data_IF_528184008351
#
_entry.id   IF_528184008351
#
_cell.length_a   1.000
_cell.length_b   1.000
_cell.length_c   1.000
_cell.angle_alpha   90.00
_cell.angle_beta   90.00
_cell.angle_gamma   90.00
#
_symmetry.space_group_name_H-M   'P 1'
#
loop_
_entity.id
_entity.type
_entity.pdbx_description
1 polymer ?
#
# COMPACT_ATOMS: atom_id res chain seq x y z
N UNK A 1 8.83 11.34 3.28
CA UNK A 1 8.18 11.68 4.84
C UNK A 1 8.59 11.29 5.47
N UNK A 2 9.29 11.81 6.04
CA UNK A 2 9.91 11.21 7.23
C UNK A 2 9.36 11.55 8.68
N UNK A 3 9.09 10.46 9.67
CA UNK A 3 8.23 10.57 10.69
C UNK A 3 9.10 9.75 12.56
N UNK A 4 9.52 10.86 12.82
CA UNK A 4 10.45 10.64 14.49
C UNK A 4 11.69 10.68 14.74
N UNK A 5 12.14 10.27 15.51
CA UNK A 5 13.36 10.74 15.73
C UNK A 5 14.76 10.45 15.10
N UNK A 6 14.62 9.47 14.12
CA UNK A 6 15.37 9.16 12.84
C UNK A 6 15.39 10.19 12.01
N UNK A 7 14.55 11.09 11.98
CA UNK A 7 14.33 12.21 10.56
C UNK A 7 15.67 12.80 10.12
N UNK A 8 16.57 13.18 10.83
CA UNK A 8 17.72 13.92 10.66
C UNK A 8 18.61 13.19 10.17
N UNK A 9 19.10 11.51 10.02
CA UNK A 9 19.97 10.73 8.96
C UNK A 9 18.95 10.72 7.77
N UNK A 10 17.83 10.81 7.66
CA UNK A 10 17.11 10.14 6.05
C UNK A 10 16.78 11.65 5.31
N UNK A 11 17.02 12.71 6.03
CA UNK A 11 16.99 13.35 5.66
C UNK A 11 18.68 14.04 4.66
N UNK A 12 19.70 13.95 6.06
CA UNK A 12 20.86 13.84 5.41
C UNK A 12 21.46 13.14 4.06
N UNK A 13 21.06 11.80 4.35
CA UNK A 13 21.11 10.70 3.10
C UNK A 13 20.06 11.20 1.90
N UNK A 14 19.10 11.68 1.98
CA UNK A 14 18.20 12.17 0.90
C UNK A 14 18.73 12.94 -0.02
N UNK A 15 19.58 14.18 1.24
CA UNK A 15 20.36 15.15 0.43
C UNK A 15 21.16 14.85 -0.19
N UNK A 16 21.79 13.73 0.40
CA UNK A 16 23.49 13.05 -0.51
C UNK A 16 22.84 12.31 -1.52
N UNK A 17 21.67 11.61 -1.67
CA UNK A 17 21.09 11.24 -2.88
C UNK A 17 20.86 12.53 -3.55
N UNK A 18 20.05 13.48 -3.66
CA UNK A 18 19.63 14.37 -4.54
C UNK A 18 20.71 15.42 -5.21
N UNK A 19 22.16 15.72 -4.12
CA UNK A 19 23.22 16.23 -5.13
C UNK A 19 23.84 14.93 -6.14
N UNK A 20 24.06 14.05 -5.70
CA UNK A 20 24.46 12.53 -6.47
C UNK A 20 24.13 12.61 -7.86
N UNK A 21 22.24 12.58 -7.78
CA UNK A 21 21.81 12.68 -9.20
C UNK A 21 21.99 14.24 -9.60
N UNK A 22 22.17 14.66 -8.91
CA UNK A 22 22.59 16.43 -9.61
C UNK A 22 23.68 16.70 -10.64
N UNK A 23 24.80 15.81 -9.87
CA UNK A 23 25.65 16.05 -10.53
C UNK A 23 26.01 15.12 -11.68
N UNK A 24 24.76 13.76 -11.78
CA UNK A 24 24.46 13.09 -13.14
C UNK A 24 23.39 14.04 -14.31
N UNK A 25 23.59 15.46 -13.66
CA UNK A 25 22.72 16.39 -14.43
C UNK A 25 20.96 15.86 -14.65
N UNK A 26 21.02 15.08 -13.74
CA UNK A 26 18.97 14.55 -13.36
C UNK A 26 18.37 16.03 -12.55
N UNK A 27 17.22 16.26 -13.45
CA UNK A 27 16.34 17.26 -12.85
C UNK A 27 15.81 16.77 -11.42
N UNK A 28 15.78 17.24 -10.04
CA UNK A 28 15.19 16.86 -9.07
C UNK A 28 14.20 18.04 -8.33
N UNK A 29 13.05 17.18 -8.04
CA UNK A 29 12.20 17.68 -7.34
C UNK A 29 11.93 17.43 -5.80
N UNK A 30 12.22 18.11 -5.18
CA UNK A 30 11.99 17.57 -3.38
C UNK A 30 10.28 17.82 -3.03
N UNK A 31 9.96 16.88 -2.44
CA UNK A 31 8.12 16.63 -2.13
C UNK A 31 8.27 17.90 -0.75
N UNK A 32 6.98 18.66 -1.05
CA UNK A 32 6.90 19.54 0.01
C UNK A 32 7.13 19.49 1.32
N UNK A 33 6.82 18.79 1.99
CA UNK A 33 6.51 18.23 3.51
C UNK A 33 8.10 18.06 3.70
N UNK A 34 8.48 17.19 2.54
CA UNK A 34 10.13 16.99 2.81
C UNK A 34 11.23 17.83 3.12
N UNK A 35 10.74 19.27 2.08
CA UNK A 35 11.51 20.43 1.85
C UNK A 35 11.28 21.27 2.88
N UNK A 36 10.34 21.25 3.97
CA UNK A 36 9.74 22.13 5.14
C UNK A 36 11.47 21.84 6.42
N UNK A 37 11.90 20.64 6.41
CA UNK A 37 13.38 20.51 7.02
C UNK A 37 13.95 22.07 6.88
N UNK A 38 14.21 22.41 6.17
CA UNK A 38 14.88 23.53 5.87
C UNK A 38 16.40 23.25 5.22
N UNK A 39 16.65 21.65 5.08
CA UNK A 39 17.85 21.12 4.40
C UNK A 39 18.20 21.18 2.95
N UNK A 40 17.15 21.48 1.91
CA UNK A 40 16.70 21.17 0.73
C UNK A 40 16.27 22.97 0.03
N UNK A 41 16.86 23.32 0.40
CA UNK A 41 16.94 25.04 -0.08
C UNK A 41 17.40 25.16 -1.36
N UNK A 42 18.15 24.28 -2.25
CA UNK A 42 18.86 24.26 -3.56
C UNK A 42 17.93 23.20 -4.37
N UNK A 43 17.08 22.80 -3.95
CA UNK A 43 15.88 22.18 -5.08
C UNK A 43 14.63 22.81 -4.78
N UNK A 44 13.62 22.46 -6.13
CA UNK A 44 12.71 22.95 -5.95
C UNK A 44 11.38 21.90 -5.36
N UNK A 45 10.93 22.80 -4.42
CA UNK A 45 9.91 22.16 -3.64
C UNK A 45 8.39 22.03 -4.71
N UNK A 46 8.04 20.87 -4.47
CA UNK A 46 6.14 20.66 -5.16
C UNK A 46 5.48 19.56 -4.57
N UNK A 47 4.27 19.73 -4.65
CA UNK A 47 3.43 18.54 -4.24
C UNK A 47 3.60 17.45 -4.87
N UNK A 48 3.19 15.98 -4.05
CA UNK A 48 3.34 15.03 -4.69
C UNK A 48 1.89 14.87 -6.39
N UNK A 49 1.06 15.96 -6.27
CA UNK A 49 0.28 15.65 -7.70
C UNK A 49 1.49 16.29 -8.61
N UNK A 50 1.70 17.55 -8.49
CA UNK A 50 2.78 18.02 -9.15
C UNK A 50 4.30 16.94 -9.60
N UNK A 51 4.57 16.54 -8.83
CA UNK A 51 5.47 15.66 -8.77
C UNK A 51 5.10 14.21 -9.74
N UNK A 52 3.64 13.89 -9.66
CA UNK A 52 3.36 12.81 -10.63
C UNK A 52 2.88 13.68 -11.92
N UNK A 53 2.97 14.68 -12.23
CA UNK A 53 2.86 15.33 -13.62
C UNK A 53 4.29 15.34 -14.42
N UNK A 54 4.93 16.05 -13.43
CA UNK A 54 6.37 16.14 -14.20
C UNK A 54 7.84 15.70 -13.66
N UNK A 55 7.54 14.31 -13.13
CA UNK A 55 8.45 13.38 -13.22
C UNK A 55 8.71 12.49 -13.66
N UNK A 56 9.70 11.78 -14.12
CA UNK A 56 9.75 10.34 -14.87
C UNK A 56 9.52 9.16 -13.48
N UNK A 57 10.48 9.38 -12.89
CA UNK A 57 10.22 8.43 -11.73
C UNK A 57 10.26 9.42 -10.41
N UNK A 58 9.49 8.52 -9.49
CA UNK A 58 9.57 8.73 -8.21
C UNK A 58 10.98 8.08 -7.05
N UNK A 59 11.86 8.40 -6.22
CA UNK A 59 12.28 7.84 -5.24
C UNK A 59 11.84 8.10 -3.90
N UNK A 60 11.54 7.32 -3.29
CA UNK A 60 10.87 7.20 -1.57
C UNK A 60 11.57 6.57 -0.74
N UNK A 61 12.48 7.61 0.04
CA UNK A 61 13.38 6.92 1.35
C UNK A 61 12.30 6.75 2.72
N UNK A 62 12.69 5.80 2.84
CA UNK A 62 11.11 5.44 4.44
C UNK A 62 10.97 3.69 4.15
N UNK A 63 10.22 3.53 5.15
CA UNK A 63 9.43 2.10 5.24
C UNK A 63 8.18 1.86 4.26
N UNK A 64 8.28 0.71 4.39
CA UNK A 64 6.50 0.36 3.57
C UNK A 64 5.25 1.33 3.90
N UNK A 65 5.13 1.78 5.02
CA UNK A 65 3.79 2.91 5.11
C UNK A 65 4.29 3.98 4.51
N UNK A 66 5.32 4.37 4.54
CA UNK A 66 5.86 5.80 3.10
C UNK A 66 5.25 5.59 1.92
N UNK A 67 5.66 4.40 1.48
CA UNK A 67 5.82 3.47 -0.02
C UNK A 67 3.92 3.53 -0.73
N UNK A 68 3.54 3.26 0.67
CA UNK A 68 1.69 2.80 0.45
C UNK A 68 1.15 4.48 0.49
N UNK A 69 1.78 5.07 1.17
CA UNK A 69 0.99 6.30 0.88
C UNK A 69 1.42 7.12 -0.40
N UNK A 70 2.78 7.21 -0.97
CA UNK A 70 2.96 7.72 -2.37
C UNK A 70 2.36 6.97 -3.31
N UNK A 71 2.65 5.28 -3.14
CA UNK A 71 1.91 4.65 -4.07
C UNK A 71 0.50 4.90 -4.65
N UNK A 72 -0.32 5.09 -3.70
CA UNK A 72 -2.18 5.34 -4.10
C UNK A 72 -1.89 7.42 -4.49
N UNK A 73 -1.00 7.79 -4.04
CA UNK A 73 -1.22 9.37 -5.21
C UNK A 73 -0.63 9.30 -6.14
N UNK A 74 0.55 8.73 -6.57
CA UNK A 74 1.17 8.88 -7.83
C UNK A 74 0.56 7.51 -8.90
N UNK A 75 -0.28 6.99 -8.52
CA UNK A 75 -0.77 5.54 -9.06
C UNK A 75 -1.65 6.14 -10.43
N UNK A 76 -2.30 7.41 -10.73
CA UNK A 76 -3.30 7.30 -11.62
C UNK A 76 -2.01 8.39 -12.66
N UNK A 77 -0.77 8.66 -12.56
CA UNK A 77 0.33 9.41 -13.21
C UNK A 77 1.26 8.37 -14.24
N UNK A 78 1.49 7.27 -13.62
CA UNK A 78 2.25 6.05 -14.40
C UNK A 78 3.62 6.58 -14.40
N UNK A 79 4.05 7.13 -13.33
CA UNK A 79 5.46 6.90 -12.77
C UNK A 79 5.72 5.86 -11.84
N UNK A 80 7.04 5.34 -12.51
CA UNK A 80 7.46 4.36 -11.73
C UNK A 80 8.16 4.97 -9.58
N UNK A 81 8.45 3.82 -8.85
CA UNK A 81 8.91 4.27 -8.04
C UNK A 81 9.71 3.15 -7.69
N UNK A 82 10.90 4.06 -6.48
CA UNK A 82 12.23 3.05 -5.90
C UNK A 82 11.95 3.38 -4.83
N UNK A 83 11.58 2.00 -4.00
CA UNK A 83 11.93 2.43 -2.14
C UNK A 83 13.00 1.87 -2.02
N UNK A 84 13.82 2.92 -1.04
CA UNK A 84 14.92 2.93 -0.36
C UNK A 84 14.59 2.59 1.04
N UNK A 85 15.11 1.79 1.75
CA UNK A 85 14.84 1.47 3.42
C UNK A 85 15.89 1.72 4.29
N UNK A 86 15.79 2.04 5.74
CA UNK A 86 17.06 3.03 6.72
C UNK A 86 17.40 1.52 7.34
N UNK A 87 17.82 0.15 6.57
CA UNK A 87 18.20 -0.51 7.61
C UNK A 87 16.70 -1.69 8.02
N UNK A 88 15.38 -1.70 7.54
CA UNK A 88 14.40 -2.52 8.26
C UNK A 88 14.05 -2.87 6.78
N UNK A 89 14.48 -3.97 6.04
CA UNK A 89 14.40 -4.15 4.87
C UNK A 89 12.90 -4.20 4.79
N UNK A 90 12.04 -3.66 3.95
CA UNK A 90 10.41 -4.04 3.56
C UNK A 90 9.53 -4.56 2.38
N UNK A 91 8.52 -5.27 2.37
CA UNK A 91 8.08 -5.47 1.07
C UNK A 91 8.25 -4.90 0.08
N UNK A 92 8.06 -3.18 0.16
CA UNK A 92 8.21 -2.41 -0.93
C UNK A 92 9.43 -1.44 -0.94
N UNK A 93 9.88 -1.29 -0.34
CA UNK A 93 11.16 -0.62 -0.24
C UNK A 93 12.51 -1.22 0.29
N UNK A 94 13.02 -1.91 -0.63
CA UNK A 94 13.90 -3.53 -0.71
C UNK A 94 15.46 -2.61 -1.05
N UNK A 95 15.86 -1.56 -1.66
CA UNK A 95 17.08 -1.15 -1.51
C UNK A 95 17.40 -0.37 -0.23
N UNK A 96 18.62 -0.71 -0.35
CA UNK A 96 19.24 -0.20 1.15
C UNK A 96 20.02 0.83 1.00
N UNK A 97 20.08 1.40 1.89
CA UNK A 97 20.53 3.11 2.08
C UNK A 97 22.76 3.16 2.13
N UNK A 98 22.87 1.89 1.80
CA UNK A 98 24.57 1.53 2.36
C UNK A 98 25.12 1.31 0.50
N UNK A 99 24.06 0.45 -0.65
CA UNK A 99 24.16 0.37 -1.52
C UNK A 99 23.29 1.32 -2.88
N UNK A 100 22.60 2.02 -1.95
CA UNK A 100 21.71 3.11 -3.03
C UNK A 100 22.21 3.68 -4.35
N UNK A 101 23.17 4.22 -4.34
CA UNK A 101 23.83 5.04 -5.33
C UNK A 101 24.51 3.75 -6.64
N UNK A 102 25.11 2.50 -6.29
CA UNK A 102 25.30 1.47 -7.21
C UNK A 102 23.93 0.85 -7.96
N UNK A 103 22.67 0.77 -6.89
CA UNK A 103 21.68 0.11 -7.73
C UNK A 103 21.20 1.06 -8.36
N UNK A 104 20.84 2.22 -7.98
CA UNK A 104 19.92 3.24 -8.73
C UNK A 104 21.23 3.85 -10.26
N UNK A 105 22.39 3.39 -10.35
CA UNK A 105 22.91 3.42 -11.28
C UNK A 105 22.65 2.50 -12.28
N UNK A 106 22.71 1.07 -11.94
CA UNK A 106 21.77 -0.16 -12.42
C UNK A 106 20.87 -0.01 -13.49
N UNK A 107 19.66 0.82 -12.25
CA UNK A 107 18.69 0.34 -12.85
C UNK A 107 18.08 1.90 -13.62
N UNK A 108 19.01 3.09 -13.84
CA UNK A 108 18.89 3.93 -15.16
C UNK A 108 19.68 3.02 -16.09
N UNK A 109 20.53 2.68 -15.96
CA UNK A 109 21.56 1.75 -17.25
C UNK A 109 20.34 0.53 -17.96
N UNK A 110 19.08 0.91 -17.19
CA UNK A 110 17.98 -0.06 -17.96
C UNK A 110 18.19 -1.58 -16.95
N UNK A 111 18.96 -1.47 -16.23
CA UNK A 111 18.74 -2.78 -15.58
C UNK A 111 18.19 -2.71 -14.45
N UNK A 112 16.67 -3.07 -14.89
CA UNK A 112 15.80 -3.16 -13.27
C UNK A 112 15.01 -3.94 -13.91
N UNK A 113 14.23 -4.65 -12.92
CA UNK A 113 12.80 -5.47 -12.74
C UNK A 113 11.81 -4.77 -12.76
N UNK A 114 10.72 -4.54 -13.64
CA UNK A 114 9.42 -3.51 -13.33
C UNK A 114 8.62 -4.92 -12.74
N UNK A 115 7.94 -4.00 -11.23
CA UNK A 115 7.12 -5.20 -10.76
C UNK A 115 6.19 -4.64 -10.29
N UNK A 116 4.87 -5.00 -11.23
CA UNK A 116 3.27 -3.68 -11.48
C UNK A 116 2.58 -4.39 -10.63
N UNK A 117 1.54 -3.57 -9.44
CA UNK A 117 1.38 -3.95 -8.21
C UNK A 117 -0.56 -3.60 -8.62
N UNK A 118 -1.16 -4.07 -8.21
CA UNK A 118 -2.41 -4.06 -8.56
C UNK A 118 -2.84 -2.84 -6.90
N UNK A 119 -3.63 -1.96 -7.32
CA UNK A 119 -4.96 -1.65 -5.93
C UNK A 119 -6.16 -1.85 -6.21
N UNK A 120 -6.73 -1.94 -5.04
CA UNK A 120 -8.31 -1.76 -4.55
C UNK A 120 -8.67 -0.24 -4.61
N UNK A 121 -9.69 -0.62 -5.11
CA UNK A 121 -10.80 1.08 -4.81
C UNK A 121 -12.00 0.30 -4.05
N UNK A 122 -11.63 1.32 -3.08
CA UNK A 122 -12.90 0.86 -2.29
C UNK A 122 -14.06 2.35 -2.00
N UNK A 123 -15.35 2.11 -1.90
CA UNK A 123 -15.98 2.75 -1.64
C UNK A 123 -17.15 2.78 -0.99
N UNK A 124 -17.74 3.52 -0.18
CA UNK A 124 -18.66 3.76 1.15
C UNK A 124 -20.05 4.46 0.52
N UNK A 125 -20.59 3.97 0.55
CA UNK A 125 -22.55 3.91 0.40
C UNK A 125 -23.66 3.75 1.58
N UNK A 126 -23.95 5.24 1.91
CA UNK A 126 -24.71 5.69 2.63
C UNK A 126 -25.84 6.20 2.19
N UNK A 127 -27.25 5.71 2.27
CA UNK A 127 -28.66 6.29 1.33
C UNK A 127 -28.58 6.38 -0.08
N UNK A 128 -27.70 5.56 -1.04
CA UNK A 128 -27.59 5.47 -1.73
C UNK A 128 -26.31 6.27 -2.47
N UNK A 129 -25.87 6.65 -1.65
CA UNK A 129 -24.99 8.42 -2.18
C UNK A 129 -23.40 8.24 -1.83
N UNK A 130 -22.42 7.71 -2.77
CA UNK A 130 -21.02 7.48 -2.57
C UNK A 130 -20.44 8.79 -1.71
N UNK A 131 -20.31 8.57 -0.15
CA UNK A 131 -19.92 9.33 1.14
C UNK A 131 -18.28 9.32 0.81
N UNK A 132 -17.64 7.97 0.68
CA UNK A 132 -16.32 7.51 0.40
C UNK A 132 -16.03 7.20 -0.47
N UNK A 133 -14.67 7.85 -0.98
CA UNK A 133 -13.47 7.01 -1.75
C UNK A 133 -12.17 6.55 -1.89
N UNK A 134 -11.57 5.73 -1.87
CA UNK A 134 -9.82 5.40 -1.60
C UNK A 134 -9.61 4.37 -2.19
N UNK A 135 -8.16 4.76 -2.53
CA UNK A 135 -7.18 3.64 -3.06
C UNK A 135 -6.59 2.77 -1.87
N UNK A 136 -6.45 1.61 -2.01
CA UNK A 136 -5.51 0.89 -1.03
C UNK A 136 -4.85 -0.09 -1.81
N UNK A 137 -3.03 -0.06 -1.48
CA UNK A 137 -2.26 -0.67 -2.08
C UNK A 137 -2.08 -2.60 -1.73
N UNK A 138 -2.25 -2.06 -0.16
CA UNK A 138 -2.56 -3.90 0.56
C UNK A 138 -3.81 -4.03 0.75
N UNK A 139 -4.72 -3.21 1.66
CA UNK A 139 -5.74 -3.62 2.16
C UNK A 139 -7.10 -2.78 2.70
N UNK A 140 -7.53 -3.27 2.63
CA UNK A 140 -9.07 -2.87 2.89
C UNK A 140 -9.68 -3.06 3.94
N UNK A 141 -10.02 -2.56 5.11
CA UNK A 141 -10.59 -3.71 6.56
C UNK A 141 -11.81 -2.85 7.19
N UNK A 142 -12.72 -3.49 7.07
CA UNK A 142 -13.76 -2.98 7.93
C UNK A 142 -13.41 -3.78 9.28
N UNK A 143 -13.41 -2.93 10.58
CA UNK A 143 -12.81 -3.30 11.96
C UNK A 143 -14.01 -2.51 12.93
N UNK A 144 -14.50 -3.48 13.81
CA UNK A 144 -14.99 -3.35 14.91
C UNK A 144 -14.08 -2.47 15.68
N UNK A 145 -14.55 -1.47 16.92
CA UNK A 145 -13.89 -0.95 17.70
C UNK A 145 -13.85 -1.33 18.98
N UNK A 146 -15.01 -2.22 19.48
CA UNK A 146 -14.95 -2.65 20.95
C UNK A 146 -15.25 -4.45 20.93
N UNK A 147 -16.48 -4.12 20.29
CA UNK A 147 -17.33 -5.86 20.26
C UNK A 147 -17.90 -6.38 18.44
N UNK A 148 -18.01 -7.43 18.79
CA UNK A 148 -18.15 -8.08 17.22
C UNK A 148 -18.94 -7.17 16.26
N UNK A 149 -18.68 -7.00 15.24
CA UNK A 149 -19.58 -6.55 14.01
C UNK A 149 -20.20 -7.93 13.34
N UNK A 150 -21.39 -7.73 12.51
CA UNK A 150 -21.90 -8.46 11.63
C UNK A 150 -21.83 -7.94 10.44
N UNK A 151 -21.39 -8.66 9.28
CA UNK A 151 -21.38 -7.99 8.46
C UNK A 151 -21.60 -9.05 7.38
N UNK A 152 -22.80 -8.86 6.49
CA UNK A 152 -22.96 -9.52 5.25
C UNK A 152 -22.21 -9.28 3.87
N UNK A 153 -21.22 -10.49 3.20
CA UNK A 153 -20.26 -10.40 2.05
C UNK A 153 -21.32 -11.04 0.84
N UNK A 154 -21.45 -10.11 -0.11
CA UNK A 154 -21.46 -10.40 -1.46
C UNK A 154 -20.67 -10.39 -2.34
N UNK A 155 -20.06 -11.60 -3.66
CA UNK A 155 -19.48 -11.03 -4.51
C UNK A 155 -20.24 -11.28 -5.98
N UNK A 156 -19.77 -10.42 -6.88
CA UNK A 156 -20.23 -10.26 -7.96
C UNK A 156 -21.73 -10.51 -7.77
N UNK A 157 -22.44 -9.80 -6.57
CA UNK A 157 -24.01 -9.98 -6.73
C UNK A 157 -24.65 -10.89 -5.95
N UNK A 158 -23.42 -12.47 -5.69
CA UNK A 158 -23.96 -13.58 -5.30
C UNK A 158 -23.78 -13.29 -3.41
N UNK A 159 -24.58 -13.64 -2.90
CA UNK A 159 -24.25 -13.55 -1.51
C UNK A 159 -23.45 -14.79 -1.13
N UNK A 160 -22.35 -14.58 -0.14
CA UNK A 160 -21.58 -15.62 0.18
C UNK A 160 -21.69 -16.03 1.71
N UNK A 161 -21.36 -15.13 2.63
CA UNK A 161 -22.39 -15.75 4.08
C UNK A 161 -22.46 -14.16 4.83
N UNK A 162 -23.01 -14.57 6.10
CA UNK A 162 -22.85 -13.63 7.27
C UNK A 162 -21.94 -14.04 8.38
N UNK A 163 -21.48 -13.11 8.80
CA UNK A 163 -20.29 -13.16 9.52
C UNK A 163 -20.53 -12.30 10.59
N UNK A 164 -20.05 -12.80 11.98
CA UNK A 164 -19.88 -12.49 13.34
C UNK A 164 -18.37 -12.09 13.68
N UNK A 165 -17.87 -11.32 13.71
CA UNK A 165 -16.25 -11.16 13.90
C UNK A 165 -15.70 -9.77 14.43
N UNK A 166 -14.52 -9.41 14.97
CA UNK A 166 -13.92 -8.30 15.02
C UNK A 166 -13.70 -7.52 14.04
N UNK A 167 -14.02 -8.51 12.58
CA UNK A 167 -13.58 -7.69 11.46
C UNK A 167 -13.21 -8.67 9.94
N UNK A 168 -13.11 -8.10 9.08
CA UNK A 168 -12.99 -8.41 7.54
C UNK A 168 -12.16 -7.77 6.72
N UNK A 169 -10.93 -8.59 6.75
CA UNK A 169 -9.87 -7.99 5.25
C UNK A 169 -10.24 -8.06 4.11
N UNK A 170 -9.97 -7.46 3.54
CA UNK A 170 -9.92 -7.38 1.85
C UNK A 170 -8.81 -7.16 1.40
N UNK A 171 -7.98 -7.66 0.68
CA UNK A 171 -6.56 -7.10 0.44
C UNK A 171 -5.94 -7.92 -1.03
N UNK A 172 -4.98 -6.87 -1.32
CA UNK A 172 -4.38 -7.47 -2.66
C UNK A 172 -3.27 -8.65 -1.96
N UNK A 173 -2.61 -9.16 -3.94
CA UNK A 173 -1.26 -10.01 -2.83
C UNK A 173 -0.77 -9.64 -2.28
N UNK A 174 -0.22 -7.87 -2.33
CA UNK A 174 0.90 -7.17 -2.32
C UNK A 174 0.32 -7.24 -0.05
N UNK A 175 -0.72 -6.72 -0.22
CA UNK A 175 -1.13 -6.53 1.26
C UNK A 175 -1.27 -8.24 2.02
N UNK A 176 -1.00 -9.12 1.25
CA UNK A 176 -1.06 -10.34 2.07
C UNK A 176 -0.17 -10.56 2.78
N UNK A 177 1.12 -10.07 2.64
CA UNK A 177 2.34 -9.77 3.63
C UNK A 177 2.08 -8.79 5.02
N UNK A 178 0.66 -8.05 4.91
CA UNK A 178 0.21 -6.97 6.11
C UNK A 178 -0.59 -7.91 6.69
N UNK A 179 -1.37 -7.00 7.16
CA UNK A 179 -2.60 -7.65 8.18
C UNK A 179 -3.48 -8.60 8.09
N UNK A 180 -3.28 -8.93 6.80
CA UNK A 180 -3.80 -10.34 6.35
C UNK A 180 -3.28 -11.45 7.07
N UNK A 181 -1.77 -11.16 7.08
CA UNK A 181 -1.17 -12.55 7.31
C UNK A 181 -1.15 -12.36 8.78
N UNK A 182 -1.42 -11.90 9.30
CA UNK A 182 -1.50 -11.74 11.03
C UNK A 182 -3.10 -12.35 11.47
N UNK A 183 -4.08 -12.09 10.28
CA UNK A 183 -5.52 -12.14 10.29
C UNK A 183 -5.77 -13.92 10.20
N UNK A 184 -4.29 -14.88 9.39
CA UNK A 184 -4.62 -16.30 9.31
C UNK A 184 -5.02 -16.31 7.73
N UNK A 185 -4.71 -15.40 6.45
CA UNK A 185 -4.97 -15.37 5.57
C UNK A 185 -3.32 -15.93 4.92
N UNK A 186 -3.51 -16.65 3.44
CA UNK A 186 -2.48 -17.03 2.71
C UNK A 186 -1.81 -16.31 2.02
N UNK A 187 -0.27 -16.26 2.01
CA UNK A 187 0.68 -15.26 1.51
C UNK A 187 -0.13 -15.50 -0.33
N UNK A 188 -0.06 -14.25 -0.80
CA UNK A 188 -0.08 -14.55 -2.33
C UNK A 188 0.86 -14.13 -3.30
N UNK A 189 1.07 -14.38 -4.14
CA UNK A 189 2.73 -14.05 -4.79
C UNK A 189 1.77 -12.78 -5.65
N UNK A 190 2.94 -11.31 -5.59
CA UNK A 190 2.52 -10.02 -6.09
C UNK A 190 1.83 -10.02 -7.77
N UNK A 191 2.45 -11.32 -8.31
CA UNK A 191 1.63 -10.96 -9.71
C UNK A 191 0.08 -11.75 -9.57
N UNK A 192 -0.24 -12.42 -8.83
CA UNK A 192 -1.17 -13.29 -8.63
C UNK A 192 -2.75 -12.27 -9.34
N UNK A 193 -3.29 -12.57 -10.18
CA UNK A 193 -4.51 -11.42 -10.41
C UNK A 193 -5.52 -12.43 -9.12
N UNK A 194 -5.60 -11.73 -7.93
CA UNK A 194 -6.81 -12.33 -6.89
C UNK A 194 -6.75 -11.56 -6.04
N UNK A 195 -7.97 -11.17 -4.81
CA UNK A 195 -8.15 -10.41 -4.21
C UNK A 195 -7.96 -12.10 -3.05
N UNK A 196 -7.85 -11.48 -1.59
CA UNK A 196 -7.94 -12.12 -0.49
C UNK A 196 -8.70 -11.41 0.45
N UNK A 197 -10.10 -12.51 0.73
CA UNK A 197 -10.97 -12.00 2.06
C UNK A 197 -10.34 -12.78 3.58
N UNK A 198 -10.15 -12.02 4.36
CA UNK A 198 -9.68 -12.73 5.38
C UNK A 198 -10.80 -12.23 6.38
N UNK A 199 -11.32 -12.90 7.37
CA UNK A 199 -12.11 -12.79 8.52
C UNK A 199 -11.09 -12.58 9.59
N UNK A 200 -11.59 -11.16 10.61
CA UNK A 200 -11.15 -11.30 11.58
C UNK A 200 -11.45 -11.86 13.11
N UNK A 201 -10.65 -13.01 13.30
CA UNK A 201 -11.42 -13.34 14.65
C UNK A 201 -12.59 -13.89 14.71
N UNK A 202 -13.40 -14.70 13.52
CA UNK A 202 -14.88 -15.00 13.41
C UNK A 202 -15.27 -16.10 14.55
N UNK A 203 -16.65 -15.51 15.09
CA UNK A 203 -16.79 -16.27 16.18
C UNK A 203 -17.44 -17.84 15.57
N UNK A 204 -17.36 -17.87 14.26
CA UNK A 204 -17.82 -19.06 13.78
C UNK A 204 -16.53 -19.98 12.93
N UNK A 205 -16.49 -20.94 13.73
CA UNK A 205 -15.29 -21.57 13.24
C UNK A 205 -15.52 -22.26 11.48
N UNK A 206 -16.65 -22.58 10.81
CA UNK A 206 -16.33 -22.29 9.68
C UNK A 206 -15.72 -21.53 8.40
N UNK A 207 -15.56 -20.03 9.12
CA UNK A 207 -15.16 -18.74 8.35
C UNK A 207 -13.76 -19.36 8.35
N UNK A 208 -13.87 -19.26 7.05
CA UNK A 208 -12.02 -19.31 6.23
C UNK A 208 -11.73 -18.40 5.19
N UNK A 209 -10.42 -17.75 5.42
CA UNK A 209 -10.02 -16.94 4.35
C UNK A 209 -10.58 -17.56 3.04
N UNK A 210 -11.10 -17.22 2.09
CA UNK A 210 -10.84 -17.19 0.50
C UNK A 210 -10.27 -16.10 -0.44
N UNK A 211 -9.52 -16.79 -1.51
CA UNK A 211 -8.87 -15.81 -2.61
C UNK A 211 -10.36 -15.78 -3.59
N UNK A 212 -10.49 -15.24 -4.50
CA UNK A 212 -11.12 -14.73 -5.43
C UNK A 212 -10.20 -13.95 -6.78
N UNK A 213 -11.03 -13.89 -7.84
CA UNK A 213 -10.61 -12.99 -9.12
C UNK A 213 -10.32 -11.79 -8.48
N UNK A 214 -9.31 -11.16 -9.25
CA UNK A 214 -9.22 -9.91 -8.90
C UNK A 214 -10.04 -9.08 -9.43
N UNK A 215 -10.97 -9.58 -11.04
CA UNK A 215 -12.29 -9.17 -10.88
C UNK A 215 -13.22 -8.80 -10.25
N UNK A 216 -13.20 -9.35 -9.14
CA UNK A 216 -14.78 -9.68 -8.52
C UNK A 216 -14.90 -8.41 -7.82
N UNK A 217 -16.10 -8.22 -7.66
CA UNK A 217 -17.24 -6.70 -6.77
C UNK A 217 -17.37 -7.54 -5.53
N UNK A 218 -16.47 -6.91 -4.70
CA UNK A 218 -16.91 -7.02 -3.40
C UNK A 218 -17.97 -6.50 -2.22
N UNK A 219 -18.72 -6.49 -2.03
CA UNK A 219 -19.78 -6.08 -1.49
C UNK A 219 -19.71 -6.33 -0.03
N UNK A 220 -20.06 -5.34 1.15
CA UNK A 220 -19.76 -5.85 2.47
C UNK A 220 -20.95 -5.01 2.99
N UNK A 221 -22.06 -5.39 3.31
CA UNK A 221 -23.04 -4.39 4.20
C UNK A 221 -23.02 -4.84 6.00
N UNK A 222 -22.73 -3.64 6.44
CA UNK A 222 -22.81 -3.62 8.10
C UNK A 222 -24.22 -3.74 7.99
N UNK A 223 -24.45 -4.66 9.13
CA UNK A 223 -25.91 -5.49 9.06
C UNK A 223 -25.94 -5.08 10.98
N UNK A 224 -25.59 -4.92 11.70
CA UNK A 224 -25.42 -4.52 13.03
C UNK A 224 -23.67 -3.73 13.71
N UNK A 225 -24.27 -2.70 14.42
CA UNK A 225 -22.98 -1.90 14.66
C UNK A 225 -22.80 -1.98 16.37
N UNK A 226 -21.47 -1.65 16.37
CA UNK A 226 -20.80 -1.00 17.32
C UNK A 226 -19.89 -0.28 16.93
N UNK A 227 -19.37 0.69 17.64
CA UNK A 227 -18.25 1.78 16.65
C UNK A 227 -17.58 0.96 15.60
N UNK A 228 -17.70 1.15 14.26
CA UNK A 228 -16.62 0.23 13.29
C UNK A 228 -16.29 1.51 11.98
N UNK A 229 -15.28 0.92 11.70
CA UNK A 229 -14.27 2.32 10.85
C UNK A 229 -13.84 1.10 9.70
N UNK A 230 -14.01 1.93 8.28
CA UNK A 230 -12.94 1.41 7.40
C UNK A 230 -11.54 1.77 7.92
N UNK A 231 -11.10 1.12 7.78
CA UNK A 231 -9.86 1.45 7.65
C UNK A 231 -8.84 1.13 6.17
N UNK A 232 -7.94 1.84 5.32
CA UNK A 232 -7.03 1.69 4.16
C UNK A 232 -5.65 1.78 4.14
N UNK A 233 -5.20 0.95 3.87
CA UNK A 233 -3.63 0.54 4.31
C UNK A 233 -3.33 0.61 6.09
N UNK A 234 -4.03 0.59 6.88
CA UNK A 234 -3.78 0.89 8.30
C UNK A 234 -3.79 2.33 8.04
N UNK A 235 -3.80 3.26 7.10
CA UNK A 235 -3.32 5.03 7.51
C UNK A 235 -4.12 5.60 7.36
N UNK A 236 -5.65 5.22 6.61
CA UNK A 236 -7.21 6.08 6.65
C UNK A 236 -7.90 5.45 7.81
N UNK A 237 -8.41 6.11 8.28
CA UNK A 237 -10.12 5.81 8.91
C UNK A 237 -11.34 6.45 8.78
N UNK A 238 -12.36 5.92 8.15
CA UNK A 238 -13.51 6.09 7.80
C UNK A 238 -14.70 5.87 8.74
N UNK A 239 -14.99 6.28 9.87
CA UNK A 239 -16.03 5.85 10.55
C UNK A 239 -17.37 5.12 9.52
N UNK A 240 -18.21 3.95 9.84
CA UNK A 240 -18.87 3.51 9.90
C UNK A 240 -20.34 3.76 9.92
N UNK A 241 -21.51 3.76 9.50
CA UNK A 241 -22.83 3.35 10.03
C UNK A 241 -23.45 2.72 9.87
N UNK A 242 -24.32 2.18 10.44
CA UNK A 242 -25.51 0.85 10.32
C UNK A 242 -25.92 1.10 8.86
N UNK A 243 -26.03 -0.24 7.71
CA UNK A 243 -26.86 -0.50 6.84
C UNK A 243 -25.77 0.64 6.11
N UNK A 244 -24.85 1.15 6.00
CA UNK A 244 -23.44 1.16 5.40
C UNK A 244 -23.31 0.28 4.23
N UNK A 245 -23.33 0.18 2.55
CA UNK A 245 -22.72 -0.40 2.22
C UNK A 245 -21.05 -0.29 1.56
N UNK A 246 -20.38 -1.27 1.62
CA UNK A 246 -18.83 -1.24 0.70
C UNK A 246 -18.86 -1.73 0.08
N UNK A 247 -18.49 -0.66 -0.88
CA UNK A 247 -18.31 -1.72 -2.77
C UNK A 247 -16.52 -1.89 -2.46
N UNK A 248 -15.87 -2.71 -3.07
CA UNK A 248 -14.49 -3.05 -2.56
C UNK A 248 -14.02 -3.77 -4.90
N UNK A 249 -13.53 -3.17 -5.60
CA UNK A 249 -12.94 -3.57 -6.81
C UNK A 249 -11.42 -3.76 -6.97
N UNK A 250 -11.07 -3.69 -8.12
CA UNK A 250 -9.48 -3.88 -8.59
C UNK A 250 -9.62 -2.30 -9.13
N UNK A 251 -8.71 -1.62 -8.50
CA UNK A 251 -8.07 0.21 -9.47
C UNK A 251 -8.12 -0.29 -10.63
N UNK A 252 -8.27 0.35 -11.68
CA UNK A 252 -8.08 0.60 -12.96
C UNK A 252 -6.38 0.62 -13.44
N UNK A 253 -5.85 1.35 -12.43
CA UNK A 253 -4.56 1.81 -12.54
C UNK A 253 -4.12 0.85 -11.54
N UNK A 254 -2.60 0.49 -12.02
CA UNK A 254 -1.63 -0.67 -11.43
C UNK A 254 -0.01 0.48 -10.65
N UNK A 255 0.32 0.70 -10.03
CA UNK A 255 1.35 0.81 -9.74
C UNK A 255 2.81 0.50 -10.38
N UNK A 256 4.04 0.88 -10.70
CA UNK A 256 5.07 0.06 -11.02
C UNK A 256 6.36 0.49 -9.94
N UNK A 257 6.99 -0.44 -9.88
CA UNK A 257 7.91 -0.46 -8.65
C UNK A 257 9.36 -0.62 -9.65
N UNK A 258 10.54 -0.25 -9.24
CA UNK A 258 11.68 -0.80 -10.15
C UNK A 258 12.64 -1.34 -8.80
N UNK A 259 12.89 -2.46 -9.16
CA UNK A 259 13.61 -2.99 -8.79
C UNK A 259 15.12 -3.61 -9.25
N UNK A 260 16.36 -3.48 -8.38
CA UNK A 260 17.53 -4.07 -8.84
C UNK A 260 17.27 -5.54 -9.92
N UNK A 261 17.71 -5.72 -10.85
CA UNK A 261 17.65 -6.86 -12.10
C UNK A 261 17.69 -8.45 -11.34
N UNK A 262 18.34 -8.45 -10.28
CA UNK A 262 18.42 -9.75 -9.19
C UNK A 262 17.33 -10.17 -8.18
N UNK A 263 16.53 -9.01 -8.15
CA UNK A 263 15.13 -8.70 -7.18
C UNK A 263 14.59 -10.15 -7.15
N UNK A 264 14.37 -10.86 -6.26
CA UNK A 264 13.57 -12.39 -6.40
C UNK A 264 12.66 -11.74 -4.73
N UNK A 265 11.14 -12.13 -4.77
CA UNK A 265 10.14 -12.10 -4.14
C UNK A 265 10.55 -13.08 -2.82
N UNK A 266 10.96 -14.28 -3.47
CA UNK A 266 10.79 -15.60 -2.28
C UNK A 266 12.30 -15.22 -1.25
N UNK A 267 13.12 -14.67 -1.81
CA UNK A 267 13.94 -14.26 -0.95
C UNK A 267 13.77 -12.76 0.12
N UNK A 268 13.00 -11.86 -0.61
CA UNK A 268 12.44 -10.78 0.48
C UNK A 268 11.25 -11.99 1.68
N UNK A 269 10.31 -12.76 1.01
CA UNK A 269 10.21 -13.91 2.16
C UNK A 269 10.35 -14.15 3.23
N UNK A 270 11.53 -14.66 2.82
CA UNK A 270 12.22 -15.63 3.31
C UNK A 270 13.76 -14.53 4.55
N UNK A 271 14.06 -13.60 3.85
CA UNK A 271 14.56 -12.82 4.81
C UNK A 271 13.37 -11.92 6.51
N UNK A 272 11.96 -11.76 5.71
CA UNK A 272 11.51 -11.30 6.27
C UNK A 272 10.39 -11.78 7.17
N UNK A 273 10.23 -13.09 7.32
CA UNK A 273 9.77 -14.52 7.87
C UNK A 273 11.02 -14.98 8.43
N UNK A 274 12.24 -14.99 8.30
CA UNK A 274 12.82 -15.89 8.91
C UNK A 274 12.42 -17.42 8.45
N UNK A 275 11.90 -17.49 7.24
CA UNK A 275 12.02 -19.07 6.81
C UNK A 275 13.18 -19.54 6.52
N UNK A 276 13.67 -20.48 7.09
CA UNK A 276 14.82 -21.31 6.67
C UNK A 276 16.23 -20.74 7.22
#
# INVERSE_FOLDING_TARGET
YASGSESSDIESQLLELAQYLTNKHINIFIEAKTHQSGKFQAFKAINLEEIGEKADLAIVLGGDGTMLGVARSLVNFDIPLIGINQGRFGFLADLNTSNMFESIDEIFQGSSYKDKRMLLQSKIFRDSKCIHEALALNDVVVRSGSRLIELEVSINGNFVHKQRSDGLVVTTPTGTTAYALSAGGPILHPELEAISIVPISPHTLSNRPIAVSSNSAIEIHVVSMDESYLSIDGQLKVPLELHDRIEIIRAEKMITFLHPKDYCYFEMLRKKLNWG
#
